data_IF_803032850167
#
_entry.id   IF_803032850167
#
_cell.length_a   1.000
_cell.length_b   1.000
_cell.length_c   1.000
_cell.angle_alpha   90.00
_cell.angle_beta   90.00
_cell.angle_gamma   90.00
#
_symmetry.space_group_name_H-M   'P 1'
#
loop_
_entity.id
_entity.type
_entity.pdbx_description
1 polymer ?
#
# COMPACT_ATOMS: atom_id res chain seq x y z
N UNK A 1 -9.35 -0.54 -9.79
CA UNK A 1 -9.04 -1.61 -8.07
C UNK A 1 -8.24 -1.86 -8.00
N UNK A 2 -7.20 -2.73 -7.37
CA UNK A 2 -6.20 -2.93 -7.09
C UNK A 2 -6.39 -4.27 -6.24
N UNK A 3 -6.24 -5.48 -6.40
CA UNK A 3 -6.15 -6.52 -5.86
C UNK A 3 -4.65 -7.03 -5.26
N UNK A 4 -4.96 -7.43 -4.26
CA UNK A 4 -3.98 -8.25 -2.96
C UNK A 4 -4.35 -10.06 -3.14
N UNK A 5 -3.02 -10.36 -3.61
CA UNK A 5 -3.21 -11.94 -3.11
C UNK A 5 -2.53 -12.01 -1.99
N UNK A 6 -3.27 -12.81 -1.13
CA UNK A 6 -3.02 -12.98 0.75
C UNK A 6 -3.10 -14.42 0.93
N UNK A 7 -1.97 -15.20 1.15
CA UNK A 7 -2.43 -16.13 2.02
C UNK A 7 -2.20 -16.64 3.52
N UNK A 8 -3.34 -15.77 4.28
CA UNK A 8 -3.69 -15.82 5.98
C UNK A 8 -3.65 -17.18 6.62
N UNK A 9 -2.67 -16.80 7.46
CA UNK A 9 -2.92 -17.97 8.99
C UNK A 9 -4.82 -18.47 8.97
N UNK A 10 -5.17 -19.46 9.08
CA UNK A 10 -6.80 -19.72 9.61
C UNK A 10 -6.53 -19.32 11.28
N UNK A 11 -6.62 -18.41 11.74
CA UNK A 11 -6.49 -17.70 12.91
C UNK A 11 -7.01 -16.49 13.54
N UNK A 12 -7.37 -16.11 14.86
CA UNK A 12 -7.98 -15.20 15.32
C UNK A 12 -7.45 -13.97 15.32
N UNK A 13 -6.10 -14.16 14.83
CA UNK A 13 -5.09 -12.24 14.54
C UNK A 13 -5.57 -12.07 13.39
N UNK A 14 -5.83 -13.18 12.43
CA UNK A 14 -5.74 -12.54 10.78
C UNK A 14 -7.04 -12.83 11.03
N UNK A 15 -8.45 -12.86 11.39
CA UNK A 15 -9.90 -12.42 11.62
C UNK A 15 -9.73 -11.08 11.97
N UNK A 16 -9.12 -11.03 12.94
CA UNK A 16 -9.07 -9.66 14.26
C UNK A 16 -8.41 -8.41 12.73
N UNK A 17 -7.38 -8.66 12.39
CA UNK A 17 -7.02 -8.09 11.88
C UNK A 17 -7.59 -7.12 10.37
N UNK A 18 -8.36 -8.57 9.82
CA UNK A 18 -9.20 -8.35 8.67
C UNK A 18 -10.22 -6.93 9.30
N UNK A 19 -10.65 -6.89 10.21
CA UNK A 19 -11.63 -6.13 10.86
C UNK A 19 -11.63 -4.28 10.81
N UNK A 20 -10.32 -4.83 11.24
CA UNK A 20 -9.79 -3.17 11.16
C UNK A 20 -9.38 -2.44 9.95
N UNK A 21 -9.45 -1.24 10.32
CA UNK A 21 -9.38 -0.34 9.29
C UNK A 21 -7.84 0.46 8.94
N UNK A 22 -7.06 0.53 8.29
CA UNK A 22 -5.45 1.43 8.17
C UNK A 22 -4.83 -0.08 9.39
N UNK A 23 -4.87 -0.90 8.53
CA UNK A 23 -3.86 -2.14 9.06
C UNK A 23 -2.50 -1.34 8.87
N UNK A 24 -1.25 -1.64 9.91
CA UNK A 24 0.05 -1.04 9.41
C UNK A 24 0.65 -2.78 9.09
N UNK A 25 1.32 -2.13 7.86
CA UNK A 25 2.08 -2.59 7.03
C UNK A 25 2.92 -2.14 6.76
N UNK A 26 4.09 -2.82 5.95
CA UNK A 26 5.18 -2.52 4.72
C UNK A 26 5.09 -2.46 3.51
N UNK A 27 4.96 -1.62 2.63
CA UNK A 27 5.00 -1.69 1.58
C UNK A 27 6.40 -1.71 0.63
N UNK A 28 6.84 -2.47 0.09
CA UNK A 28 7.94 -2.97 -0.85
C UNK A 28 7.59 -2.97 -1.91
N UNK A 29 8.61 -2.37 -2.77
CA UNK A 29 8.07 -2.47 -4.45
C UNK A 29 9.55 -2.14 -5.21
N UNK A 30 10.35 -3.22 -6.25
CA UNK A 30 10.59 -3.35 -6.83
C UNK A 30 10.17 -3.42 -8.03
N UNK A 31 10.49 -4.75 -8.92
CA UNK A 31 9.69 -5.47 -9.75
C UNK A 31 8.03 -5.80 -9.53
N UNK A 32 8.15 -6.07 -8.66
CA UNK A 32 7.10 -6.44 -7.90
C UNK A 32 6.52 -5.87 -6.54
N UNK A 33 5.12 -5.59 -7.07
CA UNK A 33 4.49 -4.42 -5.82
C UNK A 33 4.15 -5.90 -4.15
N UNK A 34 4.85 -5.55 -3.01
CA UNK A 34 4.89 -6.69 -2.08
C UNK A 34 4.71 -5.85 -1.05
N UNK A 35 3.73 -6.07 0.04
CA UNK A 35 2.92 -5.83 0.95
C UNK A 35 3.31 -6.81 2.42
N UNK A 36 3.89 -6.30 3.33
CA UNK A 36 4.17 -7.33 4.87
C UNK A 36 2.93 -6.63 5.18
N UNK A 37 2.39 -7.54 6.43
CA UNK A 37 1.78 -7.75 7.36
C UNK A 37 2.79 -8.39 8.71
N UNK A 38 2.54 -7.47 10.03
CA UNK A 38 3.21 -8.20 10.96
C UNK A 38 1.78 -8.23 12.32
N UNK A 39 0.87 -8.01 11.93
CA UNK A 39 0.16 -8.42 13.51
C UNK A 39 -0.70 -9.62 13.25
N UNK A 40 -0.21 -10.70 11.95
CA UNK A 40 -0.32 -12.05 11.79
C UNK A 40 0.66 -12.47 12.22
N UNK A 41 0.44 -13.96 12.59
CA UNK A 41 1.57 -15.03 13.23
C UNK A 41 1.29 -16.35 12.91
N UNK A 42 2.40 -16.64 11.67
CA UNK A 42 2.98 -15.97 11.54
C UNK A 42 2.90 -14.79 10.53
N UNK A 43 3.78 -13.91 10.43
CA UNK A 43 4.18 -13.12 9.34
C UNK A 43 3.95 -13.16 8.65
N UNK A 44 3.34 -12.45 7.57
CA UNK A 44 3.07 -12.79 6.05
C UNK A 44 3.10 -11.68 5.05
N UNK A 45 3.25 -12.07 3.63
CA UNK A 45 3.24 -11.20 2.63
C UNK A 45 2.06 -11.57 1.49
N UNK A 46 1.88 -10.27 1.26
CA UNK A 46 0.69 -10.38 -0.03
C UNK A 46 1.43 -9.68 -1.20
N UNK A 47 1.28 -9.91 -2.54
CA UNK A 47 1.48 -9.45 -4.01
C UNK A 47 -0.05 -8.89 -4.21
N UNK A 48 0.46 -7.10 -4.86
CA UNK A 48 -0.51 -6.69 -5.34
C UNK A 48 -0.32 -7.01 -6.84
N UNK A 49 -1.34 -6.88 -7.68
CA UNK A 49 -1.53 -6.96 -8.92
C UNK A 49 -1.72 -6.20 -9.88
N UNK A 50 -1.74 -5.86 -11.05
CA UNK A 50 -2.64 -4.77 -12.14
C UNK A 50 -2.21 -3.45 -11.46
N UNK A 51 -1.07 -3.26 -11.09
CA UNK A 51 -0.51 -1.86 -10.32
C UNK A 51 0.13 -1.34 -11.43
N UNK A 52 0.06 0.11 -11.25
CA UNK A 52 0.84 1.27 -12.56
C UNK A 52 1.94 2.07 -11.92
N UNK A 53 2.96 1.64 -11.75
CA UNK A 53 4.24 2.58 -11.58
C UNK A 53 4.04 4.21 -11.70
N UNK A 54 3.30 4.38 -12.72
CA UNK A 54 3.28 5.61 -13.42
C UNK A 54 2.53 6.64 -12.06
N UNK A 55 1.01 5.82 -12.26
CA UNK A 55 -0.01 6.05 -11.14
C UNK A 55 0.29 6.19 -9.74
N UNK A 56 0.95 5.40 -9.28
CA UNK A 56 1.91 5.13 -7.84
C UNK A 56 2.93 6.76 -7.54
N UNK A 57 3.66 6.97 -8.97
CA UNK A 57 4.69 7.54 -8.40
C UNK A 57 4.23 9.24 -8.60
N UNK A 58 2.66 9.62 -8.94
CA UNK A 58 2.43 11.07 -8.70
C UNK A 58 1.51 11.31 -7.62
N UNK A 59 1.57 10.13 -6.63
CA UNK A 59 1.15 9.78 -5.08
C UNK A 59 1.81 9.64 -4.53
N UNK A 60 3.30 9.41 -4.67
CA UNK A 60 4.25 9.15 -3.44
C UNK A 60 5.67 8.94 -4.29
N UNK A 61 6.70 9.90 -3.92
CA UNK A 61 8.01 9.77 -4.81
C UNK A 61 8.34 8.15 -4.34
N UNK A 62 9.15 7.67 -5.15
CA UNK A 62 9.92 6.35 -4.71
C UNK A 62 11.18 6.88 -4.05
N UNK A 63 11.93 6.22 -3.57
CA UNK A 63 12.99 6.28 -2.55
C UNK A 63 14.25 6.52 -3.36
N UNK A 64 15.42 6.82 -3.01
CA UNK A 64 16.64 7.05 -3.24
C UNK A 64 17.56 6.29 -2.61
N UNK A 65 18.20 4.98 -3.55
CA UNK A 65 18.85 3.87 -3.37
C UNK A 65 18.58 2.89 -2.35
N UNK A 66 19.05 1.85 -2.43
CA UNK A 66 18.39 0.50 -1.76
C UNK A 66 18.04 -0.58 -2.46
N UNK A 67 17.21 -2.15 -1.99
CA UNK A 67 17.14 -2.62 -3.61
C UNK A 67 15.27 -2.31 -3.86
N UNK A 68 14.68 -1.75 -2.94
CA UNK A 68 13.36 -1.60 -3.58
C UNK A 68 13.39 0.15 -4.72
N UNK A 69 12.38 0.40 -5.07
CA UNK A 69 11.81 1.48 -5.15
C UNK A 69 10.98 2.16 -4.45
N UNK A 70 10.40 1.49 -3.89
CA UNK A 70 9.36 2.00 -2.62
C UNK A 70 9.81 0.97 -1.36
N UNK A 71 10.19 1.34 -0.25
CA UNK A 71 10.23 0.88 0.62
C UNK A 71 9.37 2.03 2.21
N UNK A 72 7.89 1.60 2.12
CA UNK A 72 7.49 2.34 2.93
C UNK A 72 6.69 2.09 4.07
N UNK A 73 6.84 2.54 5.55
CA UNK A 73 5.72 2.29 6.28
C UNK A 73 4.45 2.76 5.75
N UNK A 74 3.04 1.64 6.12
CA UNK A 74 1.46 2.25 5.42
C UNK A 74 1.13 1.77 6.19
N UNK A 75 0.07 2.46 5.68
CA UNK A 75 -1.42 1.74 6.61
C UNK A 75 -2.55 1.47 5.36
N UNK A 76 -2.83 0.15 5.29
CA UNK A 76 -3.75 -0.47 4.33
C UNK A 76 -5.31 -0.79 5.13
N UNK A 77 -6.35 -0.55 4.20
CA UNK A 77 -8.09 -1.07 4.38
C UNK A 77 -8.39 -2.30 3.14
N UNK A 78 -8.39 -3.46 3.82
CA UNK A 78 -8.77 -4.67 2.79
C UNK A 78 -10.16 -4.81 2.56
N UNK A 79 -10.83 -5.54 2.00
CA UNK A 79 -12.12 -5.97 1.74
C UNK A 79 -11.86 -7.31 1.10
N UNK A 80 -12.22 -8.38 1.49
CA UNK A 80 -12.49 -9.85 1.09
C UNK A 80 -12.98 -9.86 -0.14
N UNK A 81 -12.51 -10.52 -1.62
CA UNK A 81 -13.21 -10.63 -2.22
C UNK A 81 -13.39 -11.99 -3.10
N UNK A 82 -12.32 -12.50 -2.54
CA UNK A 82 -12.36 -14.21 -2.67
C UNK A 82 -11.39 -14.96 -1.86
N UNK A 83 -11.49 -16.53 -1.74
CA UNK A 83 -10.11 -16.98 -0.99
C UNK A 83 -8.71 -16.46 -1.76
N UNK A 84 -7.81 -16.21 -0.64
CA UNK A 84 -7.01 -15.78 -0.84
C UNK A 84 -6.62 -14.26 -1.57
N UNK A 85 -8.13 -13.36 -1.69
CA UNK A 85 -7.50 -12.25 -2.70
C UNK A 85 -9.28 -11.36 -2.08
N UNK A 86 -8.37 -9.97 -1.58
CA UNK A 86 -8.29 -9.09 -1.21
C UNK A 86 -8.40 -7.51 -2.20
N UNK A 87 -9.72 -6.60 -2.46
CA UNK A 87 -9.96 -5.93 -3.26
C UNK A 87 -8.71 -4.68 -1.58
N UNK A 88 -7.82 -3.87 -2.14
CA UNK A 88 -7.61 -2.99 -1.77
C UNK A 88 -8.47 -1.45 -1.59
N UNK A 89 -8.78 -1.48 -0.73
CA UNK A 89 -10.02 -0.32 -0.48
C UNK A 89 -9.14 1.62 -0.32
N UNK A 90 -8.03 1.13 0.82
CA UNK A 90 -7.22 2.26 1.15
C UNK A 90 -6.02 2.12 1.27
N UNK A 91 -5.14 3.05 0.53
CA UNK A 91 -3.87 2.31 1.13
C UNK A 91 -2.84 3.86 1.14
N UNK A 92 -2.11 4.01 2.00
CA UNK A 92 -1.66 5.24 2.92
C UNK A 92 0.09 5.00 2.97
N UNK A 93 1.02 5.62 2.19
CA UNK A 93 2.17 5.64 2.78
C UNK A 93 3.00 6.51 3.36
N UNK A 94 4.02 6.58 4.35
CA UNK A 94 4.10 7.41 5.07
C UNK A 94 5.51 8.06 4.50
N UNK A 95 5.53 9.52 4.14
CA UNK A 95 6.35 9.95 3.55
C UNK A 95 7.32 10.76 4.29
N UNK A 96 8.78 10.83 4.95
CA UNK A 96 9.55 12.01 5.55
C UNK A 96 9.08 13.53 5.47
N UNK A 97 8.75 14.24 6.27
CA UNK A 97 8.98 15.54 5.78
C UNK A 97 7.47 15.86 5.78
N UNK A 98 6.72 14.90 5.14
CA UNK A 98 5.32 15.32 4.78
C UNK A 98 3.68 14.58 5.85
N UNK A 99 4.56 13.51 5.69
CA UNK A 99 3.64 12.38 6.66
C UNK A 99 3.03 11.24 6.04
N UNK A 100 1.57 11.03 6.22
CA UNK A 100 0.83 9.59 5.60
C UNK A 100 0.07 10.33 4.03
N UNK A 101 0.16 9.83 2.90
CA UNK A 101 0.10 10.58 1.61
C UNK A 101 -0.90 9.17 1.31
N UNK A 102 -2.71 10.00 0.71
CA UNK A 102 -2.91 8.80 0.68
C UNK A 102 -2.93 8.35 -0.91
N UNK A 103 -2.46 7.39 -1.52
CA UNK A 103 -2.17 6.71 -2.92
C UNK A 103 -3.57 5.67 -2.98
N UNK A 104 -3.97 4.93 -2.15
CA UNK A 104 -5.43 4.62 -2.99
C UNK A 104 -6.63 5.29 -1.86
N UNK A 105 -7.69 5.72 -1.76
CA UNK A 105 -9.15 5.99 -1.67
C UNK A 105 -9.93 5.41 -2.74
N UNK A 106 -11.09 4.63 -1.75
CA UNK A 106 -12.40 4.14 -2.47
C UNK A 106 -12.11 3.11 -3.42
N UNK A 107 -10.78 2.31 -3.06
CA UNK A 107 -10.36 1.43 -4.26
C UNK A 107 -9.80 1.54 -5.48
N UNK A 108 -9.79 3.02 -5.94
CA UNK A 108 -8.93 4.00 -7.25
C UNK A 108 -7.48 4.51 -6.37
N UNK A 109 -6.80 4.97 -7.48
CA UNK A 109 -6.01 5.79 -7.42
C UNK A 109 -6.46 7.42 -6.94
N UNK A 110 -5.91 7.56 -5.39
CA UNK A 110 -6.10 8.89 -4.88
C UNK A 110 -5.98 10.54 -6.09
N UNK A 111 -6.19 11.44 -5.52
CA UNK A 111 -5.66 12.44 -6.67
C UNK A 111 -4.05 12.45 -6.41
N UNK A 112 -3.60 12.89 -7.27
CA UNK A 112 -1.89 13.38 -6.77
C UNK A 112 -1.72 14.23 -6.06
N UNK A 113 -0.33 13.79 -5.08
CA UNK A 113 -0.20 15.04 -4.13
C UNK A 113 0.49 15.87 -4.02
N UNK A 114 0.03 17.24 -4.86
CA UNK A 114 0.38 18.51 -5.52
C UNK A 114 1.60 19.13 -4.53
N UNK A 115 1.57 18.54 -3.04
CA UNK A 115 2.66 18.92 -2.31
C UNK A 115 4.25 18.39 -1.82
N UNK A 116 4.07 17.34 -3.14
CA UNK A 116 5.60 16.32 -2.77
C UNK A 116 6.15 16.97 -4.36
N UNK A 117 5.34 17.55 -5.34
CA UNK A 117 6.19 18.05 -5.96
C UNK A 117 6.26 19.56 -6.40
N UNK A 118 7.23 19.76 -6.63
CA UNK A 118 7.60 21.31 -6.66
C UNK A 118 7.10 21.51 -7.87
N UNK A 119 5.85 22.33 -8.19
CA UNK A 119 5.51 22.77 -9.25
C UNK A 119 5.73 24.00 -9.39
N UNK A 120 6.60 24.18 -10.42
CA UNK A 120 7.38 25.79 -10.62
C UNK A 120 5.81 26.68 -11.15
N UNK A 121 5.94 27.31 -10.62
CA UNK A 121 4.57 28.36 -10.48
C UNK A 121 4.49 28.90 -12.23
N UNK A 122 5.20 28.97 -12.65
CA UNK A 122 5.62 29.61 -14.42
C UNK A 122 5.31 28.30 -15.23
N UNK A 123 4.65 27.28 -15.18
CA UNK A 123 4.29 26.09 -16.16
C UNK A 123 2.66 26.00 -16.60
#
# INVERSE_FOLDING_TARGET
>A
MLNLNLDLPNNIYSEMMLDCENIPCLVRISDTFMIDFFETVPNVSGQVLEWSWHDLNHRVPAGTGGEYLYYKRSLITLNQIAEKKFAIVALSMFVNGVGWCSVIENGEYANPNSSLWDVDPDE
#
